data_IF_819222019927
#
_entry.id   IF_819222019927
#
_cell.length_a   1.000
_cell.length_b   1.000
_cell.length_c   1.000
_cell.angle_alpha   90.00
_cell.angle_beta   90.00
_cell.angle_gamma   90.00
#
_symmetry.space_group_name_H-M   'P 1'
#
loop_
_entity.id
_entity.type
_entity.pdbx_description
1 polymer ?
#
# COMPACT_ATOMS: atom_id res chain seq x y z
N UNK A 1 -11.78 -11.37 -1.80
CA UNK A 1 -10.13 -12.22 -1.89
C UNK A 1 -9.91 -11.86 -2.85
N UNK A 2 -8.55 -10.70 -3.52
CA UNK A 2 -8.14 -10.88 -5.20
C UNK A 2 -7.13 -12.15 -5.04
N UNK A 3 -6.75 -12.65 -6.12
CA UNK A 3 -5.80 -13.35 -6.48
C UNK A 3 -4.45 -12.89 -6.01
N UNK A 4 -4.13 -11.78 -5.81
CA UNK A 4 -3.14 -11.67 -4.50
C UNK A 4 -2.46 -11.84 -3.53
N UNK A 5 -4.21 -11.75 -2.85
CA UNK A 5 -3.83 -11.86 -1.21
C UNK A 5 -3.69 -13.67 -0.92
N UNK A 6 -4.31 -14.27 -1.99
CA UNK A 6 -3.72 -15.65 -1.81
C UNK A 6 -2.34 -16.56 -2.03
N UNK A 7 -2.08 -15.63 -3.16
CA UNK A 7 -0.21 -15.42 -3.00
C UNK A 7 0.41 -15.48 -1.80
N UNK A 8 -0.02 -14.62 -1.00
CA UNK A 8 0.45 -13.91 -0.09
C UNK A 8 0.75 -14.55 1.56
N UNK A 9 -0.93 -15.26 1.58
CA UNK A 9 -1.13 -16.34 2.40
C UNK A 9 0.24 -17.62 2.51
N UNK A 10 -0.13 -18.01 1.29
CA UNK A 10 0.95 -19.00 0.46
C UNK A 10 2.29 -18.65 0.52
N UNK A 11 2.58 -17.44 1.40
CA UNK A 11 4.12 -17.19 1.65
C UNK A 11 5.07 -16.50 0.24
N UNK A 12 4.16 -16.56 -1.02
CA UNK A 12 4.94 -16.13 -2.13
C UNK A 12 5.02 -14.54 -2.07
N UNK A 13 5.74 -14.40 -1.49
CA UNK A 13 5.97 -12.66 -1.39
C UNK A 13 6.37 -11.99 -2.37
N UNK A 14 7.36 -12.85 -3.14
CA UNK A 14 7.70 -11.73 -4.35
C UNK A 14 6.59 -11.66 -5.46
N UNK A 15 6.00 -12.45 -5.95
CA UNK A 15 5.18 -12.90 -6.98
C UNK A 15 4.00 -12.09 -6.29
N UNK A 16 3.60 -12.34 -5.58
CA UNK A 16 2.44 -11.56 -4.53
C UNK A 16 2.95 -9.65 -4.70
N UNK A 17 4.43 -9.51 -4.63
CA UNK A 17 4.50 -8.03 -4.84
C UNK A 17 4.34 -7.54 -6.18
N UNK A 18 4.95 -8.66 -7.06
CA UNK A 18 4.73 -8.39 -8.82
C UNK A 18 3.29 -7.64 -9.37
N UNK A 19 2.26 -8.38 -8.51
CA UNK A 19 1.06 -8.35 -8.70
C UNK A 19 0.75 -6.78 -7.92
N UNK A 20 1.06 -6.92 -7.15
CA UNK A 20 0.40 -5.42 -6.66
C UNK A 20 0.89 -4.41 -7.33
N UNK A 21 2.35 -4.20 -7.69
CA UNK A 21 2.55 -3.16 -8.44
C UNK A 21 2.33 -2.94 -9.66
N UNK A 22 1.64 -4.42 -10.38
CA UNK A 22 1.11 -4.14 -11.87
C UNK A 22 -0.68 -3.16 -11.63
N UNK A 23 -0.42 -4.01 -10.63
CA UNK A 23 -2.56 -3.43 -9.98
C UNK A 23 -1.79 -1.84 -9.59
N UNK A 24 -1.31 -1.63 -8.94
CA UNK A 24 -1.01 0.27 -8.30
C UNK A 24 -0.61 0.78 -9.63
N UNK A 25 -0.18 0.72 -10.40
CA UNK A 25 0.53 1.09 -12.01
C UNK A 25 -0.81 1.42 -12.79
N UNK A 26 -1.51 0.38 -12.80
CA UNK A 26 -2.53 0.74 -13.67
C UNK A 26 -3.33 1.45 -13.29
N UNK A 27 -3.78 1.87 -11.94
CA UNK A 27 -4.32 3.06 -11.18
C UNK A 27 -3.54 4.02 -10.35
N UNK A 28 -3.15 4.45 -10.63
CA UNK A 28 -2.39 6.16 -9.44
C UNK A 28 -3.22 6.23 -8.44
N UNK A 29 -4.34 6.49 -8.83
CA UNK A 29 -5.37 7.12 -7.56
C UNK A 29 -5.07 5.85 -6.84
N UNK A 30 -5.02 4.83 -7.11
CA UNK A 30 -4.86 3.54 -5.79
C UNK A 30 -6.30 3.53 -4.68
N UNK A 31 -7.81 3.41 -5.98
CA UNK A 31 -8.91 3.31 -4.89
C UNK A 31 -8.77 1.33 -3.96
N UNK A 32 -7.77 0.81 -4.92
CA UNK A 32 -7.98 -0.58 -4.43
C UNK A 32 -6.93 -0.63 -2.87
N UNK A 33 -6.59 0.51 -2.37
CA UNK A 33 -5.05 0.12 -1.13
C UNK A 33 -3.76 -0.57 -1.83
N UNK A 34 -3.47 -0.79 -2.99
CA UNK A 34 -2.61 -1.47 -3.62
C UNK A 34 -0.92 -0.85 -2.91
N UNK A 35 -1.02 0.40 -2.57
CA UNK A 35 0.47 1.26 -1.80
C UNK A 35 0.63 0.85 -0.63
N UNK A 36 -0.89 0.32 0.51
CA UNK A 36 -0.39 -0.32 1.31
C UNK A 36 -0.17 -1.88 1.37
N UNK A 37 -0.17 -2.61 0.35
CA UNK A 37 -0.18 -3.74 0.34
C UNK A 37 1.30 -3.86 0.18
N UNK A 38 2.16 -3.34 -0.85
CA UNK A 38 3.55 -3.10 -1.40
C UNK A 38 4.32 -2.81 -0.24
N UNK A 39 4.00 -1.59 0.38
CA UNK A 39 4.85 -1.35 1.58
C UNK A 39 4.87 -1.97 2.62
N UNK A 40 3.64 -2.78 3.40
CA UNK A 40 3.61 -4.49 4.19
C UNK A 40 4.38 -5.56 3.81
N UNK A 41 4.39 -5.44 2.83
CA UNK A 41 5.16 -6.82 1.94
C UNK A 41 6.84 -6.13 2.15
N UNK A 42 6.79 -5.08 1.37
CA UNK A 42 8.67 -4.53 2.15
C UNK A 42 9.21 -4.78 3.25
N UNK A 43 8.34 -4.47 3.62
CA UNK A 43 8.53 -4.45 5.49
C UNK A 43 9.04 -6.25 6.03
N UNK A 44 7.82 -7.14 5.08
CA UNK A 44 8.61 -8.52 5.25
C UNK A 44 6.86 -9.12 6.20
N UNK A 45 5.99 -8.08 6.51
CA UNK A 45 4.63 -8.37 7.40
C UNK A 45 3.82 -9.52 6.13
N UNK A 46 3.77 -10.74 7.22
CA UNK A 46 2.56 -11.63 6.76
C UNK A 46 1.03 -11.15 6.60
N UNK A 47 0.47 -12.38 5.95
CA UNK A 47 -0.58 -11.28 5.23
C UNK A 47 -1.72 -10.80 6.82
N UNK A 48 -2.10 -12.13 7.52
CA UNK A 48 -2.92 -11.61 8.59
C UNK A 48 -2.36 -10.72 9.44
N UNK A 49 -1.12 -10.13 9.71
CA UNK A 49 -0.30 -9.17 10.44
C UNK A 49 -0.98 -7.85 9.50
N UNK A 50 -0.62 -7.86 8.00
CA UNK A 50 -1.31 -6.54 7.45
C UNK A 50 -2.24 -6.46 7.37
N UNK A 51 -3.20 -7.43 7.73
CA UNK A 51 -4.58 -6.99 7.76
C UNK A 51 -5.12 -6.82 8.97
N UNK A 52 -4.52 -7.15 9.95
CA UNK A 52 -4.76 -6.95 11.62
C UNK A 52 -4.32 -5.20 11.92
N UNK A 53 -3.01 -4.80 11.13
CA UNK A 53 -2.65 -3.39 11.53
C UNK A 53 -3.18 -2.35 10.59
N UNK A 54 -3.15 -2.78 9.29
CA UNK A 54 -3.99 -1.62 8.10
C UNK A 54 -5.58 -1.72 8.14
N UNK A 55 -6.13 -3.27 7.86
CA UNK A 55 -7.72 -3.78 7.73
C UNK A 55 -8.62 -4.21 8.81
N UNK A 56 -8.29 -3.46 10.05
CA UNK A 56 -9.09 -4.35 11.11
C UNK A 56 -10.54 -4.81 10.84
N UNK A 57 -10.87 -5.73 11.69
CA UNK A 57 -12.12 -5.72 11.00
C UNK A 57 -13.22 -5.07 12.13
N UNK A 58 -12.83 -4.39 13.23
CA UNK A 58 -13.92 -2.97 13.70
C UNK A 58 -13.83 -1.78 12.73
N UNK A 59 -15.09 -1.18 13.32
CA UNK A 59 -14.93 0.13 12.66
C UNK A 59 -14.00 1.14 12.99
N UNK A 60 -12.27 1.23 12.75
CA UNK A 60 -11.95 2.33 12.50
C UNK A 60 -11.86 3.23 12.14
N UNK A 61 -11.49 4.63 12.13
CA UNK A 61 -11.42 5.77 11.18
C UNK A 61 -10.35 5.48 10.50
N UNK A 62 -10.47 5.96 9.29
CA UNK A 62 -9.84 5.99 7.83
C UNK A 62 -8.50 6.65 8.43
N UNK A 63 -8.34 7.30 8.95
CA UNK A 63 -6.94 8.10 9.61
C UNK A 63 -6.13 7.20 10.29
N UNK A 64 -6.44 5.86 10.73
CA UNK A 64 -5.91 4.57 11.38
C UNK A 64 -4.85 4.14 9.98
N UNK A 65 -5.20 4.11 8.73
CA UNK A 65 -4.42 3.46 7.80
C UNK A 65 -3.33 4.64 7.20
N UNK A 66 -4.21 5.66 7.28
CA UNK A 66 -3.11 6.74 7.12
C UNK A 66 -2.06 7.12 7.70
N UNK A 67 -2.31 6.96 9.09
CA UNK A 67 -0.88 6.98 10.12
C UNK A 67 -0.24 5.60 10.20
N UNK A 68 -1.01 4.60 9.49
CA UNK A 68 0.12 3.46 9.56
C UNK A 68 0.78 3.91 8.46
N UNK A 69 0.28 4.09 6.99
CA UNK A 69 1.25 4.60 5.51
C UNK A 69 1.95 5.58 5.82
N UNK A 70 1.80 6.85 6.55
CA UNK A 70 2.65 7.45 7.21
C UNK A 70 4.10 7.35 7.72
N UNK A 71 3.49 6.68 8.75
CA UNK A 71 4.97 5.91 9.36
C UNK A 71 5.74 5.06 8.85
N UNK A 72 5.18 4.59 7.72
CA UNK A 72 5.62 3.05 7.18
C UNK A 72 6.34 3.47 5.37
N UNK A 73 6.08 4.08 4.57
CA UNK A 73 5.74 4.68 3.76
C UNK A 73 7.13 5.15 3.16
N UNK A 74 7.78 6.17 4.19
CA UNK A 74 9.17 6.85 3.85
C UNK A 74 10.22 6.02 3.93
N UNK A 75 9.85 4.71 4.12
CA UNK A 75 11.38 3.63 4.06
C UNK A 75 11.36 3.33 2.64
N UNK A 76 10.47 3.07 1.64
CA UNK A 76 10.30 2.73 0.61
C UNK A 76 9.98 3.96 -0.81
N UNK A 77 10.87 5.23 -0.99
CA UNK A 77 10.49 6.04 -1.58
C UNK A 77 9.67 5.60 -3.19
N UNK A 78 10.89 4.51 -3.08
CA UNK A 78 11.17 4.12 -5.16
C UNK A 78 9.88 3.58 -5.27
N UNK A 79 9.18 2.75 -4.23
CA UNK A 79 7.90 2.00 -4.62
C UNK A 79 6.80 2.99 -4.84
N UNK A 80 6.61 4.29 -4.47
CA UNK A 80 5.86 5.88 -4.26
C UNK A 80 6.43 6.80 -5.13
N UNK A 81 7.17 6.58 -5.92
CA UNK A 81 7.97 7.50 -6.63
C UNK A 81 6.83 8.22 -7.98
N UNK A 82 6.18 7.06 -8.78
CA UNK A 82 5.20 6.90 -9.65
C UNK A 82 4.00 7.85 -8.90
N UNK A 83 3.31 7.74 -8.00
CA UNK A 83 2.01 8.15 -6.81
C UNK A 83 2.50 9.84 -6.65
N UNK A 84 3.74 9.95 -5.67
CA UNK A 84 3.82 10.94 -5.91
C UNK A 84 3.90 12.15 -6.43
N UNK A 85 4.69 11.79 -8.02
CA UNK A 85 4.51 12.62 -8.68
C UNK A 85 2.97 12.69 -9.65
N UNK A 86 2.19 11.47 -9.49
CA UNK A 86 0.81 11.67 -10.07
C UNK A 86 0.41 12.65 -8.71
N UNK A 87 0.33 12.49 -7.92
CA UNK A 87 -0.59 13.21 -6.68
C UNK A 87 0.02 14.71 -6.73
N UNK A 88 1.25 15.36 -7.00
CA UNK A 88 1.87 16.48 -7.33
C UNK A 88 0.80 17.20 -8.64
N UNK A 89 0.56 16.08 -10.06
CA UNK A 89 0.54 16.66 -11.07
C UNK A 89 -1.24 16.96 -10.59
N UNK A 90 -2.09 15.95 -10.88
CA UNK A 90 -3.06 15.54 -10.95
C UNK A 90 -4.32 16.36 -9.71
N UNK A 91 -3.61 16.45 -8.31
CA UNK A 91 -4.04 15.96 -7.02
C UNK A 91 -4.21 17.30 -6.27
N UNK A 92 -2.64 18.37 -7.44
CA UNK A 92 -2.21 19.66 -6.25
C UNK A 92 -1.97 18.79 -4.47
N UNK A 93 -0.90 17.81 -4.29
CA UNK A 93 -0.80 17.27 -3.25
C UNK A 93 0.83 17.67 -3.01
N UNK A 94 1.49 18.12 -2.25
CA UNK A 94 3.07 18.37 -2.49
C UNK A 94 3.66 17.46 -1.40
N UNK A 95 4.98 16.61 -1.42
CA UNK A 95 5.33 16.02 -0.45
C UNK A 95 4.86 15.96 1.05
N UNK A 96 5.18 16.86 1.16
CA UNK A 96 4.89 17.00 2.66
C UNK A 96 2.83 16.73 3.44
N UNK A 97 2.29 16.85 2.24
CA UNK A 97 0.85 16.41 2.56
C UNK A 97 0.71 15.02 2.12
N UNK A 98 1.73 14.57 1.40
CA UNK A 98 1.06 12.69 1.12
C UNK A 98 2.03 11.98 2.53
N UNK A 99 2.52 12.36 3.40
CA UNK A 99 2.81 11.73 4.76
C UNK A 99 3.61 12.70 5.30
#
# INVERSE_FOLDING_TARGET
MTGADNLWRDGKTEETLVVYRKLFRSNLNDNIGARYAIIALRLGLPYEEYMRQVWPQSRMPAEHMDTWFRKHAPKFPEELAEWKQYCKDEIGLDEEDLY
#
